data_IF_097806508394
#
_entry.id   IF_097806508394
#
_cell.length_a   1.000
_cell.length_b   1.000
_cell.length_c   1.000
_cell.angle_alpha   90.00
_cell.angle_beta   90.00
_cell.angle_gamma   90.00
#
_symmetry.space_group_name_H-M   'P 1'
#
loop_
_entity.id
_entity.type
_entity.pdbx_description
1 polymer ?
#
# COMPACT_ATOMS: atom_id res chain seq x y z
N UNK A 1 -0.76 -20.41 10.72
CA UNK A 1 -0.59 -19.63 11.82
C UNK A 1 -0.37 -18.22 12.06
N UNK A 2 -1.77 -18.05 12.48
CA UNK A 2 -1.39 -16.92 13.30
C UNK A 2 -1.73 -16.54 14.87
N UNK A 3 -0.61 -17.26 14.88
CA UNK A 3 -0.40 -17.02 16.84
C UNK A 3 -0.92 -15.53 16.71
N UNK A 4 -0.91 -14.96 18.00
CA UNK A 4 -1.80 -13.60 18.45
C UNK A 4 -0.37 -12.60 18.00
N UNK A 5 -0.10 -12.58 17.50
CA UNK A 5 1.16 -11.29 17.10
C UNK A 5 0.23 -9.84 17.88
N UNK A 6 1.46 -9.18 18.97
CA UNK A 6 0.97 -8.30 19.65
C UNK A 6 1.16 -7.59 18.43
N UNK A 7 -0.31 -6.20 18.49
CA UNK A 7 -0.05 -4.83 17.97
C UNK A 7 1.21 -3.84 17.71
N UNK A 8 1.84 -4.13 19.30
CA UNK A 8 3.26 -3.31 18.32
C UNK A 8 4.47 -3.65 17.84
N UNK A 9 4.45 -5.29 17.99
CA UNK A 9 5.16 -6.06 16.86
C UNK A 9 4.33 -5.80 15.59
N UNK A 10 2.93 -5.90 15.36
CA UNK A 10 2.33 -5.30 13.87
C UNK A 10 2.17 -4.13 13.60
N UNK A 11 2.53 -3.30 14.32
CA UNK A 11 2.87 -1.70 14.22
C UNK A 11 4.28 -1.40 13.72
N UNK A 12 5.35 -2.49 13.68
CA UNK A 12 6.63 -2.51 12.88
C UNK A 12 6.74 -3.05 11.57
N UNK A 13 6.31 -4.46 11.85
CA UNK A 13 6.65 -5.45 10.71
C UNK A 13 5.16 -5.62 9.82
N UNK A 14 4.09 -5.15 10.43
CA UNK A 14 3.33 -5.54 9.69
C UNK A 14 2.89 -4.89 7.81
N UNK A 15 2.93 -5.94 6.83
CA UNK A 15 2.62 -5.34 5.56
C UNK A 15 4.43 -5.20 5.28
N UNK A 16 5.53 -5.75 6.08
CA UNK A 16 6.73 -5.52 5.62
C UNK A 16 7.33 -7.09 6.44
N UNK A 17 6.50 -8.01 5.87
CA UNK A 17 6.99 -9.62 6.06
C UNK A 17 8.08 -10.12 5.48
N UNK A 18 8.50 -9.46 4.18
CA UNK A 18 10.06 -9.80 3.62
C UNK A 18 10.87 -8.61 3.25
N UNK A 19 11.92 -9.13 2.57
CA UNK A 19 13.00 -7.95 2.39
C UNK A 19 12.99 -7.37 1.02
N UNK A 20 12.71 -5.99 1.00
CA UNK A 20 12.33 -5.66 -0.38
C UNK A 20 13.70 -5.31 -1.56
N UNK A 21 13.66 -4.35 -2.15
CA UNK A 21 14.23 -4.73 -3.77
C UNK A 21 15.76 -4.52 -2.65
N UNK A 22 16.78 -5.14 -3.60
CA UNK A 22 18.61 -4.99 -3.21
C UNK A 22 18.44 -5.55 -1.44
N UNK A 23 17.60 -6.28 -0.99
CA UNK A 23 17.25 -6.45 0.34
C UNK A 23 17.07 -5.71 1.40
N UNK A 24 16.47 -4.27 0.84
CA UNK A 24 16.67 -3.57 2.02
C UNK A 24 14.78 -3.99 2.79
N UNK A 25 15.55 -3.49 4.23
CA UNK A 25 14.49 -3.78 5.54
C UNK A 25 13.94 -2.80 5.72
N UNK A 26 13.92 -1.24 5.60
CA UNK A 26 12.74 -0.59 4.99
C UNK A 26 12.46 -0.68 3.43
N UNK A 27 11.07 0.40 3.77
CA UNK A 27 10.07 0.21 2.38
C UNK A 27 10.97 1.28 1.46
N UNK A 28 11.44 1.33 0.00
CA UNK A 28 11.88 1.99 -0.97
C UNK A 28 10.91 3.00 -1.13
N UNK A 29 11.09 4.38 -1.01
CA UNK A 29 10.57 5.21 -1.19
C UNK A 29 10.20 5.45 -3.19
N UNK A 30 9.38 5.09 -3.47
CA UNK A 30 8.96 5.18 -5.20
C UNK A 30 8.20 6.62 -5.48
N UNK A 31 9.08 7.61 -5.62
CA UNK A 31 8.52 8.75 -5.99
C UNK A 31 8.29 8.91 -7.39
N UNK A 32 7.44 8.13 -7.65
CA UNK A 32 6.62 8.55 -9.38
C UNK A 32 5.69 8.51 -9.20
N UNK A 33 5.16 9.17 -10.34
CA UNK A 33 3.84 9.25 -10.92
C UNK A 33 2.92 7.93 -11.59
N UNK A 34 3.88 7.95 -12.78
CA UNK A 34 3.36 6.77 -13.50
C UNK A 34 4.45 5.17 -13.28
N UNK A 35 4.07 4.33 -13.73
CA UNK A 35 4.98 2.67 -13.92
C UNK A 35 4.86 2.46 -15.19
N UNK A 36 6.07 2.38 -15.72
CA UNK A 36 6.12 2.02 -17.04
C UNK A 36 6.30 0.19 -17.25
N UNK A 37 5.70 0.16 -18.48
CA UNK A 37 5.48 -1.61 -18.81
C UNK A 37 6.22 -2.28 -20.01
N UNK A 38 6.65 -2.90 -20.90
CA UNK A 38 7.53 -3.18 -21.54
C UNK A 38 6.87 -3.57 -22.73
N UNK A 39 5.19 -4.53 -22.56
CA UNK A 39 4.60 -4.62 -23.16
C UNK A 39 2.97 -4.20 -23.08
N UNK A 40 1.88 -4.03 -23.77
CA UNK A 40 1.31 -3.24 -23.70
C UNK A 40 0.16 -4.35 -23.35
N UNK A 41 -0.25 -5.21 -23.93
CA UNK A 41 -0.93 -6.92 -23.22
C UNK A 41 -0.60 -6.27 -21.85
N UNK A 42 0.05 -6.81 -21.28
CA UNK A 42 0.41 -6.51 -19.73
C UNK A 42 0.32 -5.07 -18.91
N UNK A 43 0.37 -4.31 -19.64
CA UNK A 43 -0.58 -2.73 -19.03
C UNK A 43 -1.73 -2.88 -19.12
N UNK A 44 -2.53 -3.50 -20.50
CA UNK A 44 -3.54 -3.43 -20.46
C UNK A 44 -4.67 -5.13 -19.20
N UNK A 45 -3.67 -6.06 -19.27
CA UNK A 45 -4.08 -6.97 -18.21
C UNK A 45 -4.79 -6.20 -16.37
N UNK A 46 -3.37 -5.41 -16.31
CA UNK A 46 -3.20 -4.87 -15.31
C UNK A 46 -4.28 -3.56 -15.04
N UNK A 47 -4.48 -2.84 -16.22
CA UNK A 47 -5.55 -1.75 -16.01
C UNK A 47 -6.84 -2.96 -16.20
N UNK A 48 -6.81 -4.01 -16.66
CA UNK A 48 -8.40 -4.60 -15.91
C UNK A 48 -8.52 -5.22 -14.22
N UNK A 49 -7.37 -5.04 -13.69
CA UNK A 49 -7.33 -5.95 -12.58
C UNK A 49 -7.12 -7.41 -12.69
N UNK A 50 -6.76 -7.70 -13.68
CA UNK A 50 -6.25 -9.25 -13.92
C UNK A 50 -5.15 -9.70 -13.85
N UNK A 51 -4.25 -9.08 -13.59
CA UNK A 51 -2.90 -8.86 -13.21
C UNK A 51 -2.51 -7.48 -12.04
N UNK A 52 -1.80 -8.14 -11.16
CA UNK A 52 -0.83 -7.26 -9.55
C UNK A 52 -0.28 -6.24 -10.61
N UNK A 53 -0.23 -5.00 -10.38
CA UNK A 53 0.78 -4.10 -10.82
C UNK A 53 0.53 -2.53 -10.51
N UNK A 54 0.94 -1.86 -11.04
CA UNK A 54 0.92 -0.29 -10.48
C UNK A 54 0.61 0.33 -11.66
N UNK A 55 0.07 1.42 -11.93
CA UNK A 55 -0.26 2.02 -13.60
C UNK A 55 0.28 3.50 -13.05
N UNK A 56 -0.65 3.73 -12.03
CA UNK A 56 -0.48 5.49 -11.64
C UNK A 56 -0.65 5.35 -9.95
N UNK A 57 -0.04 6.18 -9.55
CA UNK A 57 0.54 6.16 -8.00
C UNK A 57 -0.80 6.90 -7.17
N UNK A 58 -2.07 7.84 -8.19
CA UNK A 58 -3.04 7.87 -7.60
C UNK A 58 -4.09 6.98 -7.19
N UNK A 59 -4.12 5.69 -7.61
CA UNK A 59 -4.72 4.51 -7.43
C UNK A 59 -4.01 3.81 -6.43
N UNK A 60 -2.67 3.49 -6.85
CA UNK A 60 -2.31 2.20 -5.78
C UNK A 60 -0.28 2.96 -5.93
N UNK A 61 0.53 2.78 -4.89
CA UNK A 61 2.05 2.69 -5.07
C UNK A 61 2.78 2.18 -4.21
N UNK A 62 3.58 1.58 -4.44
CA UNK A 62 4.49 0.23 -3.96
C UNK A 62 4.81 0.73 -2.35
N UNK A 63 4.96 2.42 -2.15
CA UNK A 63 5.57 2.62 -0.77
C UNK A 63 4.31 2.88 -0.35
N UNK A 64 2.82 3.25 -0.72
CA UNK A 64 2.11 3.03 0.41
C UNK A 64 1.05 1.95 1.12
N UNK A 65 1.06 0.94 -0.52
CA UNK A 65 1.04 -0.38 -0.24
C UNK A 65 0.94 -1.10 1.42
N UNK A 66 2.34 -0.87 1.77
CA UNK A 66 2.50 -1.81 2.88
C UNK A 66 2.13 -1.06 4.02
N UNK A 67 2.03 0.65 4.44
CA UNK A 67 1.09 1.03 5.12
C UNK A 67 -0.56 0.72 4.84
N UNK A 68 -0.87 0.62 4.17
CA UNK A 68 -2.25 0.04 3.71
C UNK A 68 -2.99 -0.81 4.55
N UNK A 69 -1.81 -2.41 4.33
CA UNK A 69 -1.67 -3.58 5.17
C UNK A 69 -1.32 -3.13 6.55
N UNK A 70 -0.36 -2.56 6.87
CA UNK A 70 -0.49 -2.66 8.48
C UNK A 70 -1.44 -1.74 8.67
N UNK A 71 -2.33 -1.12 8.53
CA UNK A 71 -3.57 -0.13 8.61
C UNK A 71 -4.36 -1.34 8.72
N UNK A 72 -5.19 -1.70 7.69
CA UNK A 72 -5.59 -3.02 7.92
C UNK A 72 -5.73 -4.46 8.56
N UNK A 73 -4.57 -4.50 8.97
CA UNK A 73 -3.81 -5.71 10.02
C UNK A 73 -4.11 -4.89 11.82
N UNK A 74 -3.91 -3.80 12.20
CA UNK A 74 -4.16 -3.23 13.14
C UNK A 74 -5.61 -2.76 13.11
N UNK A 75 -6.48 -2.79 12.88
CA UNK A 75 -7.37 -2.63 12.75
C UNK A 75 -8.45 -3.78 12.70
N UNK A 76 -8.12 -4.85 12.06
CA UNK A 76 -8.65 -6.28 11.72
C UNK A 76 -9.15 -5.96 10.23
N UNK A 77 -9.53 -5.22 9.34
CA UNK A 77 -10.03 -5.09 8.63
C UNK A 77 -9.57 -6.34 7.44
N UNK A 78 -10.17 -6.51 6.25
CA UNK A 78 -9.49 -7.39 5.21
C UNK A 78 -8.47 -6.37 4.04
N UNK A 79 -8.94 -5.12 4.18
CA UNK A 79 -7.75 -4.08 3.05
C UNK A 79 -8.19 -2.81 3.59
N UNK A 80 -7.29 -1.71 3.53
CA UNK A 80 -7.53 -0.60 3.62
C UNK A 80 -7.15 0.41 2.52
N UNK A 81 -7.35 1.51 2.25
CA UNK A 81 -7.08 2.37 1.06
C UNK A 81 -6.89 3.98 1.65
N UNK A 82 -5.88 4.23 1.31
CA UNK A 82 -4.86 5.66 1.97
C UNK A 82 -5.24 6.71 1.05
N UNK A 83 -6.31 8.00 1.78
CA UNK A 83 -6.25 9.00 0.23
C UNK A 83 -5.96 10.77 1.55
N UNK A 84 -5.42 11.28 0.74
CA UNK A 84 -5.50 13.03 1.05
C UNK A 84 -6.09 13.54 1.16
N UNK A 85 -6.92 14.02 2.58
CA UNK A 85 -7.86 14.85 2.85
C UNK A 85 -7.61 16.14 3.24
N UNK A 86 -7.63 17.26 2.53
CA UNK A 86 -7.65 18.82 2.96
C UNK A 86 -8.64 19.10 3.56
N UNK A 87 -8.52 19.36 4.53
CA UNK A 87 -9.49 20.68 5.71
C UNK A 87 -8.90 21.84 5.67
N UNK A 88 -9.93 22.65 5.27
CA UNK A 88 -8.83 24.24 5.27
C UNK A 88 -8.32 24.54 4.37
N UNK A 89 -7.25 25.88 4.49
CA UNK A 89 -6.32 25.99 3.39
C UNK A 89 -5.47 25.90 3.85
N UNK A 90 -4.62 25.24 4.67
CA UNK A 90 -3.58 24.83 4.86
C UNK A 90 -3.17 23.10 5.52
N UNK A 91 -3.81 22.42 5.24
CA UNK A 91 -3.96 21.78 6.71
C UNK A 91 -4.23 20.49 5.42
N UNK A 92 -2.93 19.20 5.75
CA UNK A 92 -2.91 18.71 4.17
C UNK A 92 -2.81 16.77 5.54
N UNK A 93 -3.85 16.09 5.56
CA UNK A 93 -3.92 14.81 6.52
C UNK A 93 -4.18 13.84 5.36
N UNK A 94 -3.18 12.71 5.84
CA UNK A 94 -3.49 11.48 5.54
C UNK A 94 -4.63 10.64 6.04
N UNK A 95 -5.76 9.88 5.53
CA UNK A 95 -6.82 9.12 6.14
C UNK A 95 -6.66 7.38 5.56
N UNK A 96 -7.11 6.83 6.42
CA UNK A 96 -7.72 5.77 5.76
C UNK A 96 -9.17 5.03 5.58
N UNK A 97 -9.34 4.66 4.76
CA UNK A 97 -10.74 3.68 4.64
C UNK A 97 -10.34 2.46 5.01
N UNK A 98 -11.41 1.33 5.51
CA UNK A 98 -11.06 0.51 5.96
C UNK A 98 -12.02 -0.07 5.15
N UNK A 99 -12.08 -1.55 5.02
CA UNK A 99 -13.24 -2.60 4.53
C UNK A 99 -13.12 -3.20 5.75
N UNK A 100 -14.37 -3.62 5.91
CA UNK A 100 -15.11 -4.48 7.43
C UNK A 100 -15.34 -5.50 6.12
N UNK A 101 -14.92 -6.90 7.16
CA UNK A 101 -14.95 -8.24 7.02
C UNK A 101 -16.28 -8.72 7.20
#
# INVERSE_FOLDING_TARGET
MQDNIHKGTTAIWGGEAEAFAEGAICVPVFNSVTFNYDDMAEWFDVALGKKAGHIYSRNTNPTVRPLEEKIALLDGGEDATSFFYRYGCNQQHLIFLIKSA
#
